data_IF_224771444718
#
_entry.id   IF_224771444718
#
_cell.length_a   1.000
_cell.length_b   1.000
_cell.length_c   1.000
_cell.angle_alpha   90.00
_cell.angle_beta   90.00
_cell.angle_gamma   90.00
#
_symmetry.space_group_name_H-M   'P 1'
#
loop_
_entity.id
_entity.type
_entity.pdbx_description
1 polymer ?
#
# COMPACT_ATOMS: atom_id res chain seq x y z
N UNK A 1 23.82 -1.44 -54.21
CA UNK A 1 23.46 -0.15 -53.75
C UNK A 1 23.09 0.41 -52.59
N UNK A 2 24.52 0.79 -52.09
CA UNK A 2 24.77 1.59 -50.55
C UNK A 2 24.44 2.96 -50.43
N UNK A 3 23.47 3.43 -50.19
CA UNK A 3 23.70 4.98 -49.99
C UNK A 3 23.70 5.67 -48.59
N UNK A 4 25.35 6.23 -48.57
CA UNK A 4 25.68 7.08 -47.19
C UNK A 4 25.10 8.30 -47.28
N UNK A 5 24.31 8.58 -46.07
CA UNK A 5 24.23 9.69 -45.98
C UNK A 5 24.88 10.65 -45.10
N UNK A 6 26.10 11.19 -45.34
CA UNK A 6 26.89 12.42 -44.63
C UNK A 6 25.78 13.75 -44.20
N UNK A 7 26.22 14.23 -42.84
CA UNK A 7 25.51 14.96 -42.40
C UNK A 7 26.69 15.81 -41.73
N UNK A 8 26.86 17.15 -42.34
CA UNK A 8 27.91 17.92 -42.20
C UNK A 8 27.52 18.80 -40.75
N UNK A 9 28.44 19.31 -40.12
CA UNK A 9 27.59 19.71 -38.75
C UNK A 9 28.54 21.32 -38.81
N UNK A 10 27.50 22.60 -38.95
CA UNK A 10 27.93 23.77 -39.12
C UNK A 10 28.23 24.37 -37.73
N UNK A 11 29.42 24.52 -37.30
CA UNK A 11 29.42 25.32 -36.12
C UNK A 11 29.21 26.78 -35.83
N UNK A 12 28.16 27.62 -35.02
CA UNK A 12 27.98 28.92 -35.38
C UNK A 12 28.80 29.71 -34.59
N UNK A 13 30.24 30.25 -34.63
CA UNK A 13 30.68 31.09 -33.50
C UNK A 13 29.91 32.65 -33.00
N UNK A 14 29.69 33.30 -31.91
CA UNK A 14 29.10 34.63 -31.95
C UNK A 14 29.21 34.93 -30.26
N UNK A 15 30.44 35.80 -31.58
CA UNK A 15 30.89 36.62 -30.44
C UNK A 15 30.64 37.80 -29.38
N UNK A 16 30.55 37.76 -28.23
CA UNK A 16 29.17 38.99 -27.77
C UNK A 16 29.67 39.57 -26.43
N UNK A 17 30.09 41.06 -27.00
CA UNK A 17 30.53 41.60 -25.78
C UNK A 17 30.02 41.90 -24.70
N UNK A 18 31.25 41.93 -23.45
CA UNK A 18 30.59 41.68 -22.12
C UNK A 18 30.83 43.79 -21.70
N UNK A 19 29.78 44.33 -21.34
CA UNK A 19 29.35 45.16 -21.00
C UNK A 19 29.05 45.17 -19.62
N UNK A 20 29.92 46.18 -18.76
CA UNK A 20 30.12 45.81 -17.48
C UNK A 20 28.68 47.26 -17.33
N UNK A 21 27.97 47.24 -16.62
CA UNK A 21 26.91 48.14 -15.91
C UNK A 21 26.81 48.25 -14.43
N UNK A 22 27.78 49.47 -13.85
CA UNK A 22 27.81 49.35 -12.68
C UNK A 22 26.72 49.93 -12.32
N UNK A 23 25.76 49.13 -11.41
CA UNK A 23 24.72 50.10 -10.61
C UNK A 23 24.65 49.75 -9.38
N UNK A 24 24.80 51.29 -8.71
CA UNK A 24 24.90 51.77 -7.52
C UNK A 24 23.87 50.44 -6.49
N UNK A 25 25.05 51.00 -5.12
CA UNK A 25 23.84 49.89 -4.21
C UNK A 25 23.06 50.81 -3.32
N UNK A 26 21.52 49.95 -3.23
CA UNK A 26 20.55 50.10 -2.74
C UNK A 26 20.55 49.17 -1.81
N UNK A 27 20.59 49.48 -0.18
CA UNK A 27 20.40 48.44 1.01
C UNK A 27 19.42 48.11 1.17
N UNK A 28 18.18 47.37 0.67
CA UNK A 28 17.37 47.21 0.86
C UNK A 28 17.42 46.35 2.31
N UNK A 29 17.29 47.20 3.63
CA UNK A 29 17.00 46.36 4.73
C UNK A 29 16.22 45.50 4.85
N UNK A 30 16.56 44.10 4.59
CA UNK A 30 15.32 43.07 4.71
C UNK A 30 14.68 43.21 6.04
N UNK A 31 13.58 43.96 6.05
CA UNK A 31 12.41 43.70 6.98
C UNK A 31 12.62 42.28 7.51
N UNK A 32 13.02 41.65 8.61
CA UNK A 32 12.44 40.89 9.30
C UNK A 32 11.44 40.76 9.51
N UNK A 33 10.03 40.23 9.42
CA UNK A 33 8.54 40.21 9.80
C UNK A 33 9.61 39.51 10.87
N UNK A 34 9.06 39.57 12.01
CA UNK A 34 8.86 39.13 13.21
C UNK A 34 7.79 37.96 12.75
N UNK A 35 7.84 36.33 13.26
CA UNK A 35 6.89 36.21 13.28
C UNK A 35 5.88 35.95 13.89
N UNK A 36 4.18 36.12 13.51
CA UNK A 36 2.91 36.76 14.04
C UNK A 36 2.58 35.53 15.96
N UNK A 37 2.80 36.67 16.70
CA UNK A 37 2.58 35.34 17.88
C UNK A 37 1.47 34.73 18.36
N UNK A 38 0.65 34.89 17.02
CA UNK A 38 -0.88 34.37 16.90
C UNK A 38 -1.46 33.29 16.48
N UNK A 39 0.00 32.20 15.60
CA UNK A 39 -0.25 31.21 15.06
C UNK A 39 0.40 30.27 15.72
N UNK A 40 -0.29 29.47 16.96
CA UNK A 40 -0.06 28.08 17.26
C UNK A 40 0.08 27.27 16.05
N UNK A 41 1.16 27.48 15.39
CA UNK A 41 1.42 25.74 14.65
C UNK A 41 1.33 24.22 15.56
N UNK A 42 0.03 24.16 16.09
CA UNK A 42 -0.56 22.92 16.68
C UNK A 42 0.24 21.78 15.41
N UNK A 43 1.88 21.66 15.82
CA UNK A 43 2.62 20.68 15.66
C UNK A 43 1.04 19.09 15.63
N UNK A 44 0.71 18.61 14.09
CA UNK A 44 0.20 17.63 14.09
C UNK A 44 1.03 16.83 14.21
N UNK A 45 0.93 15.92 15.72
CA UNK A 45 1.69 14.61 15.86
C UNK A 45 1.33 13.76 15.45
N UNK A 46 2.27 12.68 14.88
CA UNK A 46 1.87 11.64 14.24
C UNK A 46 1.89 10.59 15.07
N UNK A 47 0.51 9.77 14.80
CA UNK A 47 0.38 8.92 15.62
C UNK A 47 1.45 7.60 15.88
N UNK A 48 1.48 6.90 17.34
CA UNK A 48 2.65 6.46 17.35
C UNK A 48 2.11 4.81 16.69
N UNK A 49 3.08 3.82 16.67
CA UNK A 49 3.06 2.44 16.00
C UNK A 49 1.60 1.91 16.78
N UNK A 50 0.73 1.74 16.46
CA UNK A 50 -0.22 0.56 17.30
C UNK A 50 -0.42 -1.18 17.34
N UNK A 51 -0.33 -1.54 16.02
CA UNK A 51 0.53 -2.73 15.82
C UNK A 51 1.42 -2.90 14.80
N UNK A 52 2.08 -3.77 14.77
CA UNK A 52 2.58 -4.35 13.57
C UNK A 52 2.40 -6.08 13.60
N UNK A 53 1.74 -6.77 12.51
CA UNK A 53 1.50 -7.58 11.93
C UNK A 53 2.58 -8.48 11.23
N UNK A 54 3.89 -9.56 11.62
CA UNK A 54 4.37 -10.43 10.37
C UNK A 54 3.72 -11.69 10.58
N UNK A 55 3.89 -12.44 9.39
CA UNK A 55 3.00 -13.57 9.15
C UNK A 55 3.80 -14.87 9.41
N UNK A 56 3.17 -15.86 10.25
CA UNK A 56 4.05 -17.13 10.28
C UNK A 56 3.87 -18.27 9.83
N UNK A 57 4.50 -19.24 9.52
CA UNK A 57 3.52 -20.72 8.75
C UNK A 57 2.70 -21.25 9.61
N UNK A 58 1.62 -21.16 9.14
CA UNK A 58 0.55 -22.37 10.24
C UNK A 58 0.98 -23.51 10.58
N UNK A 59 1.05 -23.99 11.65
CA UNK A 59 1.03 -25.68 12.58
C UNK A 59 0.87 -26.60 11.81
N UNK A 60 1.53 -27.33 10.88
CA UNK A 60 1.45 -28.40 10.48
C UNK A 60 2.51 -29.80 10.36
N UNK A 61 1.52 -30.83 9.94
CA UNK A 61 2.38 -32.15 10.14
C UNK A 61 2.63 -32.64 8.70
N UNK A 62 4.03 -32.90 8.55
CA UNK A 62 4.86 -33.41 7.30
C UNK A 62 5.35 -32.31 6.19
N UNK A 63 5.69 -32.31 4.86
CA UNK A 63 6.19 -31.93 4.03
C UNK A 63 5.10 -30.27 3.79
N UNK A 64 5.75 -29.38 4.04
CA UNK A 64 4.99 -27.74 3.33
C UNK A 64 4.31 -28.51 1.78
N UNK A 65 2.86 -28.15 2.11
CA UNK A 65 2.07 -28.43 0.49
C UNK A 65 0.92 -27.58 0.45
N UNK A 66 0.55 -27.42 -0.68
CA UNK A 66 -0.70 -26.25 -0.83
C UNK A 66 -1.63 -25.95 0.14
N UNK A 67 -1.90 -27.22 0.35
CA UNK A 67 -3.15 -27.25 1.62
C UNK A 67 -2.69 -26.81 2.99
N UNK A 68 -1.17 -26.97 3.57
CA UNK A 68 -1.03 -27.09 4.98
C UNK A 68 -0.02 -25.77 4.76
N UNK A 69 0.22 -24.84 3.93
CA UNK A 69 0.17 -23.34 3.69
C UNK A 69 -0.75 -22.25 3.78
N UNK A 70 -2.51 -23.06 3.57
CA UNK A 70 -3.30 -22.28 3.49
C UNK A 70 -3.47 -21.10 5.07
N UNK A 71 -3.78 -19.93 4.24
CA UNK A 71 -3.82 -18.94 6.00
C UNK A 71 -4.85 -19.24 6.87
N UNK A 72 -4.74 -19.61 8.44
CA UNK A 72 -5.32 -19.80 9.23
C UNK A 72 -5.62 -18.45 10.19
N UNK A 73 -5.60 -18.49 11.73
CA UNK A 73 -6.00 -17.54 12.33
C UNK A 73 -4.01 -17.44 13.28
N UNK A 74 -3.73 -19.27 12.71
CA UNK A 74 -2.67 -18.85 13.75
C UNK A 74 -1.54 -18.21 12.49
N UNK A 75 -1.72 -18.38 11.88
CA UNK A 75 -0.87 -17.12 10.47
C UNK A 75 -0.07 -16.22 11.28
N UNK A 76 -1.24 -15.82 12.01
CA UNK A 76 -1.14 -14.24 12.96
C UNK A 76 -0.23 -14.22 14.17
N UNK A 77 0.65 -13.97 13.80
CA UNK A 77 1.93 -13.25 15.13
C UNK A 77 1.36 -12.49 16.66
N UNK A 78 1.20 -11.55 15.81
CA UNK A 78 0.55 -10.49 17.10
C UNK A 78 -0.75 -11.08 17.75
N UNK A 79 -0.52 -11.61 19.13
CA UNK A 79 -1.86 -11.79 20.21
C UNK A 79 -2.98 -10.72 19.81
N UNK A 80 -2.57 -10.04 19.77
CA UNK A 80 -3.71 -9.38 19.81
C UNK A 80 -4.18 -8.64 18.94
N UNK A 81 -4.01 -9.46 17.64
CA UNK A 81 -5.08 -9.38 16.56
C UNK A 81 -5.58 -10.45 16.31
N UNK A 82 -6.57 -10.45 15.47
CA UNK A 82 -7.57 -11.69 15.27
C UNK A 82 -7.45 -11.40 13.50
N UNK A 83 -7.53 -12.76 12.51
CA UNK A 83 -7.80 -12.67 11.15
C UNK A 83 -9.00 -12.75 10.59
N UNK A 84 -9.16 -11.85 9.78
CA UNK A 84 -10.44 -11.88 9.24
C UNK A 84 -10.23 -12.25 7.90
N UNK A 85 -11.70 -12.97 6.82
CA UNK A 85 -11.43 -13.12 5.66
C UNK A 85 -12.53 -12.70 4.77
N UNK A 86 -12.18 -12.15 3.91
CA UNK A 86 -13.64 -11.59 2.91
C UNK A 86 -13.61 -12.56 1.31
N UNK A 87 -14.45 -13.02 0.84
CA UNK A 87 -14.82 -13.25 -0.57
C UNK A 87 -14.57 -14.94 -0.11
N UNK A 88 -15.34 -15.70 -1.56
CA UNK A 88 -15.12 -17.12 -1.12
C UNK A 88 -14.12 -18.14 -1.27
N UNK A 89 -13.03 -17.22 -1.67
CA UNK A 89 -11.90 -18.30 -2.00
C UNK A 89 -10.69 -17.64 -1.12
N UNK A 90 -11.39 -16.52 -0.25
CA UNK A 90 -10.12 -16.08 0.88
C UNK A 90 -8.97 -17.42 1.72
N UNK A 91 -9.80 -18.18 1.85
CA UNK A 91 -8.85 -19.31 2.46
C UNK A 91 -7.75 -19.66 1.71
N UNK A 92 -8.02 -19.86 0.66
CA UNK A 92 -6.78 -20.36 -0.61
C UNK A 92 -5.98 -19.20 -0.39
N UNK A 93 -5.77 -18.03 -0.01
CA UNK A 93 -4.29 -17.28 0.30
C UNK A 93 -3.50 -18.00 1.26
N UNK A 94 -2.38 -18.35 0.94
CA UNK A 94 -1.18 -19.20 1.55
C UNK A 94 -0.01 -18.14 2.33
N UNK A 95 0.40 -18.81 2.89
CA UNK A 95 1.51 -18.32 3.59
C UNK A 95 2.69 -18.83 2.96
N UNK A 96 3.55 -17.66 2.44
CA UNK A 96 4.80 -18.72 1.61
C UNK A 96 6.01 -17.29 2.04
N UNK A 97 6.90 -18.02 1.86
CA UNK A 97 8.16 -17.05 1.96
C UNK A 97 9.36 -16.68 0.79
N UNK A 98 9.90 -15.55 1.09
CA UNK A 98 10.61 -15.14 -0.07
C UNK A 98 11.71 -14.76 0.63
N UNK A 99 12.79 -15.14 0.58
CA UNK A 99 14.45 -14.79 1.66
C UNK A 99 14.31 -15.40 2.77
N UNK A 100 13.68 -16.12 3.12
CA UNK A 100 13.44 -16.15 4.81
C UNK A 100 12.44 -15.11 5.18
N UNK A 101 11.71 -14.78 4.52
CA UNK A 101 10.90 -13.98 4.98
C UNK A 101 9.04 -14.04 4.69
N UNK A 102 8.34 -14.49 5.56
CA UNK A 102 7.12 -15.00 5.28
C UNK A 102 6.23 -13.73 4.76
N UNK A 103 5.38 -14.26 3.79
CA UNK A 103 4.32 -13.04 2.85
C UNK A 103 3.19 -14.10 2.78
N UNK A 104 1.73 -13.25 2.95
CA UNK A 104 0.24 -13.81 2.19
C UNK A 104 0.63 -14.14 0.61
N UNK A 105 0.36 -14.83 0.23
CA UNK A 105 -0.02 -15.05 -1.28
C UNK A 105 -1.07 -15.27 -1.96
N UNK A 106 -1.31 -14.56 -2.66
CA UNK A 106 -2.71 -14.63 -3.19
C UNK A 106 -3.15 -15.48 -4.61
N UNK A 107 -2.00 -16.55 -5.11
CA UNK A 107 -2.08 -16.88 -6.69
C UNK A 107 -3.09 -17.54 -6.95
N UNK A 108 -3.21 -18.44 -5.55
CA UNK A 108 -4.21 -20.14 -5.91
C UNK A 108 -5.95 -19.23 -5.49
N UNK A 109 -5.87 -17.92 -5.37
CA UNK A 109 -7.61 -17.91 -5.29
C UNK A 109 -7.80 -17.45 -6.29
N UNK A 110 -9.31 -17.72 -6.63
CA UNK A 110 -10.07 -17.90 -8.00
C UNK A 110 -10.87 -16.78 -8.18
N UNK A 111 -10.89 -15.92 -6.94
CA UNK A 111 -11.90 -14.89 -7.02
C UNK A 111 -11.43 -13.51 -5.80
N UNK A 112 -11.70 -12.46 -6.13
CA UNK A 112 -11.28 -11.51 -5.53
C UNK A 112 -11.11 -11.61 -4.12
N UNK A 113 -10.76 -11.39 -3.11
CA UNK A 113 -10.58 -12.12 -1.84
C UNK A 113 -9.73 -10.50 -1.03
N UNK A 114 -10.26 -10.26 0.43
CA UNK A 114 -9.76 -9.37 0.99
C UNK A 114 -9.94 -9.98 2.41
N UNK A 115 -8.22 -9.54 3.49
CA UNK A 115 -7.69 -9.99 4.50
C UNK A 115 -7.94 -8.81 5.52
N UNK A 116 -8.60 -8.81 6.83
CA UNK A 116 -8.27 -7.68 7.76
C UNK A 116 -8.04 -8.51 8.72
N UNK A 117 -7.13 -7.42 9.36
CA UNK A 117 -6.60 -7.41 11.57
C UNK A 117 -7.92 -6.67 12.23
N UNK A 118 -8.30 -7.38 13.16
CA UNK A 118 -9.31 -6.93 13.96
C UNK A 118 -8.36 -6.40 15.30
N UNK A 119 -8.31 -5.97 15.91
CA UNK A 119 -7.55 -5.49 17.21
C UNK A 119 -8.43 -5.89 18.34
N UNK A 120 -8.32 -6.86 18.97
CA UNK A 120 -9.12 -7.95 19.94
C UNK A 120 -9.67 -6.85 20.87
N UNK A 121 -8.99 -5.75 21.60
CA UNK A 121 -9.18 -4.69 22.97
C UNK A 121 -9.64 -3.26 22.15
N UNK A 122 -9.67 -2.91 21.41
CA UNK A 122 -9.75 -1.71 20.87
C UNK A 122 -10.12 -1.50 19.00
N UNK A 123 -11.11 -0.30 19.05
CA UNK A 123 -11.21 0.25 17.51
C UNK A 123 -9.76 0.81 17.23
N UNK A 124 -9.79 1.51 16.31
CA UNK A 124 -8.76 1.95 15.68
C UNK A 124 -9.42 3.33 15.41
N UNK A 125 -8.70 4.07 15.41
CA UNK A 125 -9.01 5.64 14.95
C UNK A 125 -8.05 6.06 13.67
N UNK A 126 -8.58 6.22 12.48
CA UNK A 126 -7.97 6.36 11.86
C UNK A 126 -7.82 8.14 10.65
N UNK A 127 -8.41 8.81 11.66
CA UNK A 127 -8.22 10.53 11.69
C UNK A 127 -7.24 10.71 11.61
N UNK A 128 -7.00 11.84 11.11
CA UNK A 128 -5.93 13.13 10.91
C UNK A 128 -4.53 12.00 10.36
N UNK A 129 -3.19 12.30 11.26
CA UNK A 129 -2.55 11.58 10.63
C UNK A 129 -2.21 10.52 10.75
N UNK A 130 -3.30 9.76 10.64
CA UNK A 130 -2.91 8.03 10.89
C UNK A 130 -2.24 7.66 9.69
N UNK A 131 -1.55 6.03 9.23
CA UNK A 131 -1.04 5.66 7.83
C UNK A 131 -0.94 3.99 8.46
N UNK A 132 -1.33 3.71 7.69
CA UNK A 132 -0.58 2.32 7.11
C UNK A 132 0.52 1.80 6.44
N UNK A 133 1.72 1.25 7.09
CA UNK A 133 2.21 0.61 6.25
C UNK A 133 2.96 -0.64 5.87
N UNK A 134 2.70 -1.21 4.76
CA UNK A 134 2.97 -2.70 3.97
C UNK A 134 3.86 -2.77 3.38
N UNK A 135 4.85 -3.80 3.22
CA UNK A 135 5.73 -4.34 2.18
C UNK A 135 4.77 -5.82 1.40
N UNK A 136 4.77 -5.13 0.36
CA UNK A 136 4.13 -5.72 -0.93
C UNK A 136 4.39 -5.94 -1.48
N UNK A 137 4.37 -7.11 -2.54
CA UNK A 137 4.45 -7.40 -4.18
C UNK A 137 3.76 -7.59 -5.01
N UNK A 138 3.20 -7.28 -5.99
CA UNK A 138 2.39 -7.65 -7.07
C UNK A 138 3.16 -7.93 -8.40
N UNK A 139 2.03 -8.72 -9.32
CA UNK A 139 2.44 -9.46 -10.59
C UNK A 139 1.47 -9.14 -11.39
N UNK A 140 1.92 -8.39 -12.72
CA UNK A 140 0.95 -8.21 -14.05
C UNK A 140 -0.15 -7.44 -13.54
N UNK A 141 -1.23 -8.02 -13.49
CA UNK A 141 -1.61 -7.02 -13.55
C UNK A 141 -3.00 -6.86 -11.87
N UNK A 142 -2.41 -7.41 -11.13
CA UNK A 142 -2.74 -7.54 -9.62
C UNK A 142 -2.27 -6.00 -8.94
N UNK A 143 -3.44 -5.37 -8.16
CA UNK A 143 -3.29 -3.97 -7.68
C UNK A 143 -3.62 -4.35 -6.28
N UNK A 144 -3.08 -3.50 -5.14
CA UNK A 144 -4.07 -3.55 -4.07
C UNK A 144 -4.40 -2.80 -3.53
N UNK A 145 -5.05 -2.46 -2.83
CA UNK A 145 -6.29 -1.40 -2.35
C UNK A 145 -6.47 -1.76 -0.87
N UNK A 146 -6.04 -0.34 0.16
CA UNK A 146 -6.52 -0.80 1.96
C UNK A 146 -7.69 -0.97 1.89
N UNK A 147 -8.34 -1.68 2.82
CA UNK A 147 -9.60 -2.14 3.09
C UNK A 147 -9.63 -2.00 4.92
N UNK A 148 -11.13 -1.20 5.24
CA UNK A 148 -11.37 -1.09 6.61
C UNK A 148 -12.71 -1.43 7.06
N UNK A 149 -13.04 -1.93 7.89
CA UNK A 149 -14.25 -2.32 8.37
C UNK A 149 -14.34 -1.28 9.58
N UNK A 150 -15.83 -0.74 9.33
CA UNK A 150 -16.46 0.58 10.28
C UNK A 150 -17.06 -0.42 11.87
N UNK A 151 -16.92 0.35 12.44
CA UNK A 151 -17.28 -0.57 13.73
C UNK A 151 -19.00 -0.95 13.56
N UNK A 152 -19.76 -0.26 12.72
CA UNK A 152 -21.18 -0.68 12.08
C UNK A 152 -21.37 -1.80 11.53
N UNK A 153 -20.29 -2.44 10.94
CA UNK A 153 -20.05 -3.45 10.04
C UNK A 153 -20.00 -3.27 8.80
N UNK A 154 -19.74 -1.77 8.35
CA UNK A 154 -19.76 -1.40 6.93
C UNK A 154 -18.63 -1.98 6.40
N UNK A 155 -17.94 -2.76 5.68
CA UNK A 155 -16.95 -2.72 4.80
C UNK A 155 -16.57 -1.96 4.09
N UNK A 156 -15.62 -1.06 3.86
CA UNK A 156 -15.07 -0.19 2.79
C UNK A 156 -13.46 -0.93 2.07
N UNK A 157 -13.41 0.01 0.81
CA UNK A 157 -12.29 -0.29 0.28
C UNK A 157 -11.91 1.24 -0.61
N UNK A 158 -10.64 1.52 0.23
CA UNK A 158 -10.32 2.88 -0.67
C UNK A 158 -9.64 2.79 -1.84
N UNK A 159 -9.86 4.15 -2.63
CA UNK A 159 -9.27 4.16 -3.56
C UNK A 159 -8.01 4.32 -4.53
N UNK A 160 -6.85 4.35 -3.34
CA UNK A 160 -5.37 4.30 -3.40
C UNK A 160 -5.16 3.20 -4.00
N UNK A 161 -4.40 3.02 -4.87
CA UNK A 161 -3.82 1.68 -5.70
C UNK A 161 -2.07 2.02 -5.53
N UNK A 162 -2.20 0.24 -5.06
CA UNK A 162 -0.34 0.02 -4.65
C UNK A 162 0.11 -1.04 -5.66
N UNK A 163 0.67 -0.64 -6.18
CA UNK A 163 1.40 -2.14 -7.15
C UNK A 163 3.14 -1.76 -7.19
N UNK A 164 3.55 -3.15 -7.41
CA UNK A 164 5.08 -3.18 -7.88
C UNK A 164 5.67 -2.60 -8.99
N UNK A 165 6.66 -2.15 -9.30
CA UNK A 165 7.33 -2.16 -10.52
C UNK A 165 7.71 -3.18 -10.98
N UNK A 166 6.97 -3.44 -12.21
CA UNK A 166 7.28 -4.51 -13.04
C UNK A 166 8.13 -4.81 -13.91
N UNK A 167 9.48 -6.20 -13.76
CA UNK A 167 10.10 -6.60 -14.39
C UNK A 167 9.77 -7.65 -15.24
N UNK A 168 10.16 -7.70 -16.42
CA UNK A 168 10.05 -9.31 -17.25
C UNK A 168 11.04 -10.17 -16.63
N UNK A 169 10.07 -11.44 -16.67
CA UNK A 169 10.84 -12.49 -16.39
C UNK A 169 11.40 -13.39 -17.46
N UNK A 170 13.16 -12.83 -17.57
CA UNK A 170 13.69 -13.90 -18.42
C UNK A 170 13.29 -15.36 -18.47
N UNK A 171 13.06 -15.53 -19.95
CA UNK A 171 12.59 -16.79 -20.31
C UNK A 171 10.79 -17.20 -20.78
N UNK A 172 10.57 -16.01 -19.68
CA UNK A 172 9.08 -16.40 -20.23
C UNK A 172 7.89 -14.69 -20.15
N UNK A 173 6.91 -14.88 -20.60
CA UNK A 173 6.06 -13.70 -20.99
C UNK A 173 5.39 -13.23 -19.69
N UNK A 174 6.03 -13.49 -18.33
CA UNK A 174 5.37 -13.58 -16.99
C UNK A 174 5.95 -12.19 -16.93
N UNK A 175 5.54 -10.80 -16.10
CA UNK A 175 6.28 -9.55 -14.94
C UNK A 175 6.21 -10.20 -13.89
N UNK A 176 7.31 -10.02 -13.57
CA UNK A 176 7.65 -10.32 -11.80
C UNK A 176 7.95 -8.63 -11.17
N UNK A 177 7.27 -7.99 -10.09
CA UNK A 177 7.67 -7.42 -8.99
C UNK A 177 8.50 -7.43 -8.25
N UNK A 178 9.17 -6.42 -7.82
CA UNK A 178 9.80 -6.66 -6.40
C UNK A 178 9.15 -6.26 -5.18
N UNK A 179 9.37 -6.93 -4.34
CA UNK A 179 9.18 -6.22 -2.56
C UNK A 179 9.19 -5.02 -2.80
N UNK A 180 8.35 -3.76 -2.16
CA UNK A 180 8.08 -2.55 -2.15
C UNK A 180 7.46 -2.23 -0.59
N UNK A 181 7.87 -1.17 0.17
CA UNK A 181 7.52 -0.53 1.15
C UNK A 181 6.66 0.32 0.66
N UNK A 182 4.98 0.63 1.06
CA UNK A 182 4.29 1.51 0.71
C UNK A 182 3.63 2.28 2.00
N UNK A 183 2.99 3.58 2.12
CA UNK A 183 2.21 3.98 2.96
C UNK A 183 0.91 4.74 2.28
N UNK A 184 -0.16 4.10 3.20
CA UNK A 184 -1.39 4.51 2.88
C UNK A 184 -1.48 5.65 3.77
N UNK A 185 -2.02 6.76 3.86
CA UNK A 185 -2.93 7.98 4.67
C UNK A 185 -4.18 7.39 4.02
N UNK A 186 -4.90 7.92 5.30
CA UNK A 186 -6.59 7.44 5.17
C UNK A 186 -7.32 8.55 4.59
N UNK A 187 -6.85 10.14 5.06
CA UNK A 187 -7.49 11.14 4.99
C UNK A 187 -7.63 11.48 3.21
N UNK A 188 -7.07 11.33 2.17
CA UNK A 188 -6.97 11.74 1.42
C UNK A 188 -7.66 10.40 -0.12
N UNK A 189 -8.30 9.72 0.55
CA UNK A 189 -9.30 8.21 -0.01
C UNK A 189 -10.48 8.65 -0.12
N UNK A 190 -11.17 8.37 -1.52
CA UNK A 190 -11.98 8.04 -1.51
C UNK A 190 -12.43 6.84 -1.30
N UNK A 191 -13.98 6.59 -0.36
CA UNK A 191 -13.59 4.97 -0.36
C UNK A 191 -15.25 4.45 -0.73
N UNK A 192 -14.89 3.62 -1.22
CA UNK A 192 -16.55 2.61 -1.82
C UNK A 192 -16.82 1.23 -1.03
N UNK A 193 -17.86 1.45 -0.71
CA UNK A 193 -18.61 -0.19 0.09
C UNK A 193 -18.32 -1.15 -0.67
N UNK A 194 -17.92 -2.32 -0.11
CA UNK A 194 -17.38 -3.49 -0.56
C UNK A 194 -18.29 -4.55 -0.28
N UNK A 195 -18.65 -5.62 -1.11
CA UNK A 195 -19.65 -6.27 -0.62
C UNK A 195 -18.48 -7.43 -0.17
N UNK A 196 -18.96 -8.43 1.03
CA UNK A 196 -18.04 -9.15 1.83
C UNK A 196 -17.71 -10.61 1.83
N UNK A 197 -18.81 -10.75 0.94
CA UNK A 197 -18.62 -12.06 -0.10
C UNK A 197 -18.47 -12.23 -1.47
N UNK A 198 -18.91 -11.02 -2.46
CA UNK A 198 -18.09 -10.85 -3.94
C UNK A 198 -16.89 -10.29 -3.94
N UNK A 199 -16.30 -9.66 -3.15
CA UNK A 199 -15.51 -8.57 -2.59
C UNK A 199 -15.26 -8.41 -3.83
N UNK A 200 -16.42 -7.34 -4.34
CA UNK A 200 -16.39 -6.45 -5.25
C UNK A 200 -16.86 -5.09 -4.89
N UNK A 201 -16.48 -4.20 -5.48
CA UNK A 201 -16.82 -2.09 -5.06
C UNK A 201 -18.29 -2.07 -5.71
N UNK A 202 -19.01 -1.30 -4.57
CA UNK A 202 -20.42 -0.72 -4.81
C UNK A 202 -20.33 0.62 -4.87
N UNK A 203 -21.21 1.04 -4.21
CA UNK A 203 -21.49 2.67 -3.97
C UNK A 203 -20.16 3.11 -3.37
N UNK A 204 -19.85 4.42 -4.02
CA UNK A 204 -18.85 5.52 -3.13
C UNK A 204 -19.77 5.93 -1.82
N UNK A 205 -18.88 5.70 -0.53
CA UNK A 205 -19.36 6.50 0.48
C UNK A 205 -18.76 7.80 0.94
N UNK A 206 -19.33 8.76 0.97
CA UNK A 206 -18.46 10.42 1.38
C UNK A 206 -18.46 10.36 2.99
N UNK A 207 -17.59 10.67 3.46
CA UNK A 207 -17.17 11.17 5.08
C UNK A 207 -17.43 9.72 5.54
N UNK A 208 -16.70 9.20 5.54
CA UNK A 208 -17.00 7.78 6.70
C UNK A 208 -16.34 8.07 7.86
N UNK A 209 -16.89 7.26 8.89
CA UNK A 209 -16.53 7.49 10.29
C UNK A 209 -15.52 6.78 10.56
N UNK A 210 -14.18 7.51 10.04
CA UNK A 210 -12.87 6.36 10.77
C UNK A 210 -12.21 6.64 11.73
N UNK A 211 -13.40 6.87 12.38
CA UNK A 211 -12.79 7.39 14.16
C UNK A 211 -12.76 6.31 14.74
N UNK A 212 -13.64 5.32 14.32
CA UNK A 212 -13.97 3.74 15.13
C UNK A 212 -14.48 2.83 13.94
N UNK A 213 -12.79 2.38 13.45
CA UNK A 213 -12.62 1.48 12.84
C UNK A 213 -12.74 0.07 13.45
N UNK A 214 -13.02 -1.27 13.22
CA UNK A 214 -12.95 -2.08 13.80
C UNK A 214 -12.12 -3.43 13.46
N UNK A 215 -11.85 -3.08 11.75
CA UNK A 215 -11.04 -4.06 11.01
C UNK A 215 -10.19 -3.17 10.03
N UNK A 216 -8.61 -3.51 9.83
CA UNK A 216 -8.24 -3.15 8.87
C UNK A 216 -7.20 -3.67 8.08
N UNK A 217 -6.94 -3.86 6.68
CA UNK A 217 -6.62 -4.52 6.16
C UNK A 217 -5.82 -4.49 4.87
N UNK A 218 -6.19 -5.69 3.39
CA UNK A 218 -5.96 -4.71 2.09
C UNK A 218 -7.17 -5.72 1.46
N UNK A 219 -7.28 -5.27 0.28
CA UNK A 219 -8.34 -6.53 -0.67
C UNK A 219 -7.16 -6.78 -2.08
N UNK A 220 -7.55 -7.68 -2.61
CA UNK A 220 -6.66 -7.84 -4.10
C UNK A 220 -8.15 -8.15 -5.25
N UNK A 221 -8.31 -7.17 -5.77
CA UNK A 221 -9.70 -7.43 -6.73
C UNK A 221 -9.75 -8.34 -7.79
N UNK A 222 -8.36 -8.79 -7.91
CA UNK A 222 -8.24 -10.10 -9.08
C UNK A 222 -8.13 -11.24 -8.60
N UNK A 223 -8.53 -12.26 -9.42
CA UNK A 223 -8.20 -13.70 -9.31
C UNK A 223 -6.98 -13.73 -9.64
N UNK A 224 -6.15 -14.27 -8.59
CA UNK A 224 -5.16 -15.18 -8.44
C UNK A 224 -4.83 -16.27 -10.16
N UNK A 225 -3.48 -15.70 -10.88
CA UNK A 225 -3.03 -16.73 -12.26
C UNK A 225 -2.02 -17.49 -11.59
N UNK A 226 -1.57 -17.80 -10.00
CA UNK A 226 -0.46 -18.89 -9.63
C UNK A 226 0.64 -17.71 -10.52
N UNK A 227 1.94 -18.31 -10.86
CA UNK A 227 3.01 -17.00 -11.30
C UNK A 227 3.27 -17.21 -12.97
N UNK A 228 0.82 -17.60 -13.39
CA UNK A 228 1.31 -17.19 -14.90
C UNK A 228 0.84 -15.85 -15.31
N UNK A 229 0.87 -15.92 -16.34
CA UNK A 229 0.55 -14.46 -16.67
C UNK A 229 -0.69 -13.90 -16.27
N UNK A 230 -1.58 -13.75 -15.73
CA UNK A 230 -2.79 -13.17 -14.71
C UNK A 230 -1.79 -12.87 -13.44
N UNK A 231 -0.49 -13.27 -12.50
CA UNK A 231 -0.05 -13.06 -11.45
C UNK A 231 -0.94 -13.18 -10.55
N UNK A 232 0.01 -12.40 -9.24
CA UNK A 232 -0.25 -12.78 -8.03
C UNK A 232 -0.41 -11.03 -7.48
N UNK A 233 -0.39 -11.24 -5.63
CA UNK A 233 0.29 -10.39 -4.47
C UNK A 233 0.42 -10.96 -3.73
N UNK A 234 1.20 -10.64 -3.15
CA UNK A 234 2.09 -10.76 -1.77
C UNK A 234 1.67 -9.52 -0.80
N UNK A 235 2.00 -9.50 0.53
CA UNK A 235 1.82 -9.09 1.62
C UNK A 235 2.75 -9.65 2.66
N UNK A 236 3.93 -8.55 2.83
CA UNK A 236 5.03 -9.15 3.88
C UNK A 236 4.85 -9.17 5.52
N UNK A 237 4.15 -7.66 5.28
CA UNK A 237 3.94 -7.06 6.83
C UNK A 237 2.84 -5.71 6.69
N UNK A 238 2.08 -5.73 7.55
CA UNK A 238 1.88 -4.54 8.22
C UNK A 238 1.67 -3.90 9.26
N UNK A 239 2.13 -2.67 9.10
CA UNK A 239 2.27 -1.40 10.31
C UNK A 239 0.93 -0.63 10.01
N UNK A 240 0.45 -0.40 11.52
CA UNK A 240 -0.66 0.66 11.54
C UNK A 240 -0.12 1.39 12.63
N UNK A 241 0.02 2.74 12.64
CA UNK A 241 -0.05 4.05 13.20
C UNK A 241 -1.23 4.93 13.25
N UNK A 242 -2.07 4.66 14.70
CA UNK A 242 -2.78 5.22 14.97
C UNK A 242 -2.67 5.65 16.54
N UNK A 243 -4.32 5.30 16.87
CA UNK A 243 -4.62 5.83 18.02
C UNK A 243 -5.56 4.61 18.65
N UNK A 244 -5.52 3.77 19.34
CA UNK A 244 -6.54 3.12 19.87
C UNK A 244 -8.09 3.83 20.68
N UNK A 245 -8.99 3.19 20.46
CA UNK A 245 -10.06 3.82 20.79
C UNK A 245 -11.17 2.55 21.53
N UNK A 246 -11.45 2.99 23.04
CA UNK A 246 -12.07 2.01 23.72
C UNK A 246 -13.30 0.98 22.50
N UNK A 247 -13.54 -0.05 22.86
CA UNK A 247 -14.35 -0.99 22.23
C UNK A 247 -15.57 -0.91 23.02
#
# INVERSE_FOLDING_TARGET
>A
MVSTFSSTCKSFSIAGAIALLVCGGRNALAQSSAPNPGVLEHEAVTPPLLFREVWQQPPHTGPLNDENRRITPQAVTNGDLELRLYGTDARNIQVTEHNGIPDLWTGFTTSPVALTLRHKNAYVDLTGLTRMRWRTRTENLHVLHAVVKLADGTLLVGSQTFSSPQRPMMGSNAFSGNFVVSEVTFDDQRWFQLDPVKVVTMKEVGNPDLSRVDEIGFVDLMPGGGHGFAGCSNVSWIEVYATPRKR
#
